data_IF_310047084365
#
_entry.id   IF_310047084365
#
_cell.length_a   1.000
_cell.length_b   1.000
_cell.length_c   1.000
_cell.angle_alpha   90.00
_cell.angle_beta   90.00
_cell.angle_gamma   90.00
#
_symmetry.space_group_name_H-M   'P 1'
#
loop_
_entity.id
_entity.type
_entity.pdbx_description
1 polymer ?
#
# COMPACT_ATOMS: atom_id res chain seq x y z
N UNK A 1 -4.28 7.03 6.37
CA UNK A 1 -4.34 5.49 7.07
C UNK A 1 -5.30 4.87 7.56
N UNK A 2 -5.40 3.35 7.66
CA UNK A 2 -6.67 2.98 8.01
C UNK A 2 -6.16 1.57 8.63
N UNK A 3 -7.34 1.15 10.03
CA UNK A 3 -7.35 -0.30 10.04
C UNK A 3 -7.15 -1.35 8.94
N UNK A 4 -6.49 -2.72 9.05
CA UNK A 4 -6.88 -3.49 8.07
C UNK A 4 -6.83 -4.66 8.45
N UNK A 5 -6.26 -5.49 8.10
CA UNK A 5 -6.75 -6.90 8.52
C UNK A 5 -5.32 -7.57 8.90
N UNK A 6 -5.16 -8.44 10.05
CA UNK A 6 -3.87 -9.37 10.51
C UNK A 6 -3.30 -10.01 9.19
N UNK A 7 -1.85 -10.03 9.74
CA UNK A 7 -0.94 -10.85 8.59
C UNK A 7 -1.68 -12.91 8.30
N UNK A 8 -2.37 -13.51 9.21
CA UNK A 8 -2.89 -14.68 9.60
C UNK A 8 -4.19 -14.67 8.66
N UNK A 9 -5.00 -13.29 8.42
CA UNK A 9 -6.03 -13.36 7.61
C UNK A 9 -5.86 -13.41 6.06
N UNK A 10 -6.88 -15.08 5.71
CA UNK A 10 -6.84 -15.69 4.47
C UNK A 10 -6.48 -14.68 3.52
N UNK A 11 -6.90 -13.38 3.51
CA UNK A 11 -7.42 -12.35 2.53
C UNK A 11 -5.58 -12.01 2.71
N UNK A 12 -4.41 -11.88 3.41
CA UNK A 12 -3.28 -11.07 3.59
C UNK A 12 -3.01 -10.92 2.77
N UNK A 13 -2.56 -11.61 1.91
CA UNK A 13 -1.69 -11.99 0.51
C UNK A 13 -2.34 -11.28 -0.51
N UNK A 14 -3.49 -11.56 -0.52
CA UNK A 14 -4.30 -11.19 -1.98
C UNK A 14 -4.32 -9.47 -1.72
N UNK A 15 -4.76 -9.00 -0.40
CA UNK A 15 -4.62 -7.38 -0.27
C UNK A 15 -3.48 -6.93 -0.13
N UNK A 16 -2.25 -7.54 -0.30
CA UNK A 16 -0.92 -7.19 -0.46
C UNK A 16 -0.42 -7.27 -1.62
N UNK A 17 -0.52 -8.27 -2.45
CA UNK A 17 -0.69 -8.37 -4.18
C UNK A 17 -1.70 -6.99 -4.48
N UNK A 18 -2.52 -6.95 -4.39
CA UNK A 18 -3.60 -6.30 -5.29
C UNK A 18 -3.03 -4.36 -4.75
N UNK A 19 -2.15 -4.16 -3.51
CA UNK A 19 -1.68 -3.08 -3.12
C UNK A 19 -0.21 -2.84 -4.03
N UNK A 20 0.14 -3.72 -4.63
CA UNK A 20 1.57 -3.36 -5.55
C UNK A 20 1.70 -2.19 -6.55
N UNK A 21 0.90 -2.37 -7.52
CA UNK A 21 0.82 -1.48 -8.57
C UNK A 21 0.44 -0.08 -7.98
N UNK A 22 -0.24 0.08 -6.81
CA UNK A 22 -0.79 1.45 -6.44
C UNK A 22 0.46 1.99 -5.46
N UNK A 23 0.74 1.35 -4.93
CA UNK A 23 2.58 1.97 -4.32
C UNK A 23 3.18 0.90 -3.34
N UNK A 24 3.08 -0.09 -3.47
CA UNK A 24 3.81 -1.53 -2.58
C UNK A 24 4.87 -1.44 -3.28
N UNK A 25 5.39 -0.72 -4.71
CA UNK A 25 6.70 -0.99 -5.50
C UNK A 25 6.94 0.41 -5.57
N UNK A 26 8.43 0.61 -6.08
CA UNK A 26 8.80 1.54 -6.79
C UNK A 26 8.13 2.34 -7.64
N UNK A 27 7.65 1.54 -8.84
CA UNK A 27 6.86 1.78 -9.79
C UNK A 27 5.58 1.63 -9.70
N UNK A 28 5.41 1.95 -8.06
CA UNK A 28 3.85 1.99 -8.11
C UNK A 28 3.43 3.48 -8.17
N UNK A 29 1.45 3.89 -8.66
CA UNK A 29 1.18 5.43 -9.14
C UNK A 29 1.55 6.35 -8.14
N UNK A 30 1.78 6.14 -6.56
CA UNK A 30 2.10 7.65 -6.05
C UNK A 30 3.45 7.62 -6.07
N UNK A 31 4.40 6.69 -6.49
CA UNK A 31 5.62 6.97 -6.78
C UNK A 31 6.28 7.43 -7.84
N UNK A 32 5.14 7.05 -8.74
CA UNK A 32 5.43 7.61 -10.14
C UNK A 32 5.06 9.21 -10.60
N UNK A 33 3.55 9.20 -9.84
CA UNK A 33 3.06 10.93 -9.99
C UNK A 33 3.94 11.73 -8.66
N UNK A 34 3.96 11.50 -7.17
CA UNK A 34 5.04 12.35 -6.35
C UNK A 34 6.35 12.74 -6.86
N UNK A 35 7.16 11.44 -7.24
CA UNK A 35 7.96 11.52 -7.41
C UNK A 35 8.88 11.79 -8.83
N UNK A 36 8.79 11.36 -9.60
CA UNK A 36 9.00 11.57 -10.93
C UNK A 36 8.10 12.22 -11.95
N UNK A 37 6.59 12.97 -12.07
CA UNK A 37 5.88 13.60 -12.66
C UNK A 37 6.29 15.47 -12.20
N UNK A 38 5.86 15.05 -10.35
CA UNK A 38 5.54 16.25 -9.59
C UNK A 38 7.06 17.03 -9.01
N UNK A 39 7.81 15.82 -8.67
CA UNK A 39 9.63 16.03 -8.05
C UNK A 39 8.82 16.57 -6.73
N UNK A 40 8.00 16.19 -5.81
CA UNK A 40 7.36 16.88 -4.45
C UNK A 40 8.74 15.72 -3.64
N UNK A 41 8.75 14.96 -3.69
CA UNK A 41 9.28 13.99 -2.84
C UNK A 41 10.55 12.85 -3.34
N UNK A 42 11.68 12.23 -2.26
CA UNK A 42 12.16 11.59 -2.72
C UNK A 42 11.54 9.78 -3.06
N UNK A 43 10.58 9.73 -2.44
CA UNK A 43 9.41 8.80 -2.21
C UNK A 43 8.30 8.95 -1.35
N UNK A 44 7.73 8.07 -2.39
CA UNK A 44 6.27 7.57 -2.08
C UNK A 44 5.76 6.24 -2.39
N UNK A 45 4.69 5.47 -1.10
CA UNK A 45 4.15 4.36 -0.79
C UNK A 45 3.32 4.19 -0.12
N UNK A 46 2.65 3.27 -0.59
CA UNK A 46 1.52 2.64 0.28
C UNK A 46 1.85 1.13 0.19
N UNK A 47 1.47 0.45 2.03
CA UNK A 47 1.69 -0.68 2.94
C UNK A 47 0.34 -0.99 3.18
N UNK A 48 0.13 -2.62 3.33
CA UNK A 48 -0.75 -3.10 3.89
C UNK A 48 0.63 -3.85 4.93
N UNK A 49 0.32 -3.59 6.36
CA UNK A 49 1.01 -4.52 7.14
C UNK A 49 0.03 -5.24 8.03
N UNK A 50 0.55 -6.38 8.58
CA UNK A 50 -0.47 -7.55 9.25
C UNK A 50 0.61 -7.82 10.67
N UNK A 51 0.10 -7.04 11.75
CA UNK A 51 0.66 -7.66 13.20
C UNK A 51 -0.81 -9.09 13.82
N UNK A 52 -0.02 -9.50 14.72
CA UNK A 52 -0.52 -11.06 15.07
C UNK A 52 -2.20 -10.73 15.03
N UNK A 53 -2.92 -9.51 15.86
CA UNK A 53 -4.01 -9.33 15.95
C UNK A 53 -5.18 -8.14 14.95
N UNK A 54 -3.79 -7.44 14.19
CA UNK A 54 -4.64 -6.19 13.84
C UNK A 54 -3.35 -5.72 12.47
N UNK A 55 -3.70 -5.34 11.87
CA UNK A 55 -3.24 -4.79 10.32
C UNK A 55 -4.03 -3.11 10.29
N UNK A 56 -2.90 -2.51 9.21
CA UNK A 56 -2.98 -1.06 8.97
C UNK A 56 -2.64 -1.04 7.52
N UNK A 57 -3.54 -0.20 6.81
CA UNK A 57 -2.87 0.45 5.19
C UNK A 57 -2.58 1.63 5.44
N UNK A 58 -1.80 1.92 5.17
CA UNK A 58 -0.77 3.24 4.70
C UNK A 58 -0.42 3.73 3.90
N UNK A 59 -0.88 5.25 3.84
CA UNK A 59 -0.39 5.75 2.08
C UNK A 59 0.84 6.93 3.18
N UNK A 60 2.30 6.65 2.29
CA UNK A 60 3.21 7.36 2.98
C UNK A 60 4.07 8.26 2.29
N UNK A 61 4.74 9.57 2.46
CA UNK A 61 5.09 10.21 1.48
C UNK A 61 5.76 11.59 2.74
N UNK A 62 7.53 12.15 2.79
CA UNK A 62 7.87 13.12 3.02
C UNK A 62 7.84 14.09 1.87
N UNK A 63 7.28 14.99 1.79
CA UNK A 63 7.41 15.47 0.65
C UNK A 63 7.54 17.37 0.93
N UNK A 64 8.22 18.35 0.04
CA UNK A 64 8.02 19.28 0.82
C UNK A 64 6.98 20.32 1.36
N UNK A 65 6.87 21.57 2.04
CA UNK A 65 6.07 21.84 2.92
C UNK A 65 5.08 22.70 2.32
N UNK A 66 5.68 23.18 0.71
CA UNK A 66 4.69 24.06 -0.50
C UNK A 66 4.07 22.88 -0.83
N UNK A 67 4.46 21.45 -0.98
CA UNK A 67 3.60 20.63 -2.12
C UNK A 67 2.62 19.88 -1.02
N UNK A 68 2.39 20.24 0.48
CA UNK A 68 1.94 18.91 1.29
C UNK A 68 0.49 18.79 1.03
N UNK A 69 -0.93 20.10 0.63
CA UNK A 69 -1.97 20.01 0.37
C UNK A 69 -1.83 19.41 -0.75
N UNK A 70 -1.42 19.43 -2.09
CA UNK A 70 -1.23 18.84 -3.15
C UNK A 70 -1.12 17.34 -3.43
N UNK A 71 0.14 16.87 -2.35
CA UNK A 71 0.16 15.38 -2.25
C UNK A 71 -0.74 14.88 -1.57
N UNK A 72 -1.44 15.25 -0.40
CA UNK A 72 -2.50 14.44 0.03
C UNK A 72 -3.78 14.11 -0.84
N UNK A 73 -4.01 15.18 -2.21
CA UNK A 73 -4.95 15.24 -2.96
C UNK A 73 -4.75 14.17 -3.99
N UNK A 74 -3.59 14.38 -4.38
CA UNK A 74 -2.96 13.19 -5.20
C UNK A 74 -2.93 11.88 -4.82
N UNK A 75 -2.55 11.49 -3.40
CA UNK A 75 -2.77 10.13 -2.80
C UNK A 75 -4.45 9.61 -2.50
N UNK A 76 -5.08 10.68 -2.49
CA UNK A 76 -6.47 10.42 -2.14
C UNK A 76 -7.08 10.20 -3.76
N UNK A 77 -6.81 10.95 -4.72
CA UNK A 77 -7.24 10.90 -6.50
C UNK A 77 -6.57 9.56 -6.66
N UNK A 78 -5.96 8.90 -6.91
CA UNK A 78 -5.25 7.58 -6.76
C UNK A 78 -5.72 6.46 -6.31
N UNK A 79 -5.87 6.85 -5.29
CA UNK A 79 -7.11 5.54 -4.41
C UNK A 79 -8.11 5.54 -5.00
N UNK A 80 -9.06 6.60 -5.27
CA UNK A 80 -10.30 6.60 -5.80
C UNK A 80 -10.09 6.24 -7.30
N UNK A 81 -9.18 6.75 -8.01
CA UNK A 81 -9.00 6.02 -9.47
C UNK A 81 -9.03 4.86 -9.20
N UNK A 82 -7.85 3.87 -8.73
CA UNK A 82 -7.31 2.71 -8.69
C UNK A 82 -8.65 1.89 -8.02
N UNK A 83 -9.38 2.43 -7.01
CA UNK A 83 -10.51 1.89 -6.89
C UNK A 83 -11.27 2.02 -8.23
N UNK A 84 -11.71 2.54 -9.11
CA UNK A 84 -12.65 2.50 -10.19
C UNK A 84 -12.52 1.47 -11.23
N UNK A 85 -11.37 1.16 -10.80
CA UNK A 85 -10.72 -0.24 -11.73
C UNK A 85 -9.23 -0.14 -12.54
N UNK A 86 -8.09 -1.33 -12.01
CA UNK A 86 -7.59 -1.68 -12.50
C UNK A 86 -7.32 -2.42 -13.78
N UNK A 87 -6.25 -2.02 -14.36
CA UNK A 87 -5.81 -2.66 -16.05
C UNK A 87 -5.49 -4.12 -15.69
N UNK A 88 -5.23 -4.85 -17.41
CA UNK A 88 -4.62 -5.76 -17.20
C UNK A 88 -3.33 -5.77 -17.37
N UNK A 89 -2.90 -4.45 -17.65
CA UNK A 89 -1.42 -4.04 -17.72
C UNK A 89 -1.04 -3.84 -15.99
N UNK A 90 -1.72 -3.19 -15.44
CA UNK A 90 -1.37 -3.87 -13.91
C UNK A 90 -1.32 -4.90 -13.60
N UNK A 91 -2.19 -5.85 -13.76
CA UNK A 91 -2.12 -6.79 -13.44
C UNK A 91 -0.63 -7.82 -13.75
N UNK A 92 -0.54 -7.68 -15.18
CA UNK A 92 0.59 -8.27 -15.89
C UNK A 92 2.32 -7.19 -14.93
N UNK A 93 1.83 -6.28 -14.66
CA UNK A 93 3.34 -5.92 -14.18
C UNK A 93 3.40 -6.00 -12.89
N UNK A 94 2.26 -6.63 -12.08
CA UNK A 94 2.21 -7.10 -10.77
C UNK A 94 2.85 -8.56 -10.61
N UNK A 95 2.49 -9.42 -11.89
CA UNK A 95 2.51 -10.77 -11.93
C UNK A 95 4.11 -10.98 -11.85
N UNK A 96 4.49 -10.34 -13.07
CA UNK A 96 5.99 -10.20 -13.66
C UNK A 96 7.28 -9.63 -12.20
N UNK A 97 6.90 -8.75 -11.95
CA UNK A 97 7.64 -8.21 -10.33
C UNK A 97 7.79 -9.12 -9.58
N UNK A 98 6.61 -9.98 -9.03
CA UNK A 98 6.68 -10.14 -7.67
C UNK A 98 7.09 -12.13 -8.19
N UNK A 99 6.83 -12.78 -9.30
CA UNK A 99 7.35 -13.92 -9.92
C UNK A 99 9.06 -13.70 -9.93
N UNK A 100 9.30 -12.54 -10.47
CA UNK A 100 10.65 -12.42 -11.19
C UNK A 100 11.48 -12.28 -9.36
N UNK A 101 10.85 -11.59 -8.57
CA UNK A 101 11.17 -11.34 -6.88
C UNK A 101 11.13 -12.52 -6.32
N UNK A 102 10.85 -13.27 -6.51
CA UNK A 102 10.44 -14.72 -5.64
C UNK A 102 11.93 -15.44 -5.93
N UNK A 103 12.67 -15.52 -6.98
CA UNK A 103 13.81 -16.13 -7.30
C UNK A 103 14.71 -15.34 -6.19
N UNK A 104 15.10 -14.32 -5.88
CA UNK A 104 15.93 -13.73 -4.74
C UNK A 104 15.67 -13.70 -3.40
N UNK A 105 13.99 -13.93 -3.23
CA UNK A 105 13.73 -13.93 -1.90
C UNK A 105 14.22 -15.05 -0.59
N UNK A 106 14.50 -15.93 -0.86
CA UNK A 106 15.11 -17.21 -0.01
C UNK A 106 16.70 -17.06 -0.52
N UNK A 107 17.48 -16.33 -1.04
CA UNK A 107 18.86 -16.33 -0.95
C UNK A 107 19.89 -16.13 0.15
N UNK A 108 19.65 -15.88 1.61
CA UNK A 108 20.20 -15.82 2.47
C UNK A 108 19.74 -16.44 3.95
N UNK A 109 20.48 -16.93 4.67
CA UNK A 109 20.02 -17.79 5.76
C UNK A 109 19.16 -16.67 6.42
N UNK A 110 19.27 -15.51 6.25
CA UNK A 110 18.26 -14.80 7.19
C UNK A 110 17.13 -14.63 6.63
N UNK A 111 16.91 -14.67 5.28
CA UNK A 111 15.56 -14.40 4.75
C UNK A 111 14.90 -15.90 5.39
N UNK A 112 15.40 -16.87 5.18
CA UNK A 112 15.55 -18.25 5.60
C UNK A 112 14.51 -18.25 6.91
N UNK A 113 15.44 -17.70 7.78
CA UNK A 113 14.80 -17.85 8.83
C UNK A 113 13.82 -16.54 9.10
N UNK A 114 13.90 -15.58 8.70
CA UNK A 114 12.48 -15.15 8.77
C UNK A 114 10.99 -15.16 8.45
N UNK A 115 11.28 -16.24 7.29
CA UNK A 115 10.25 -17.01 6.75
C UNK A 115 10.04 -18.34 8.04
N UNK A 116 10.89 -18.97 8.59
CA UNK A 116 10.39 -19.71 9.59
C UNK A 116 9.47 -18.86 10.74
N UNK A 117 10.31 -17.56 11.07
CA UNK A 117 9.58 -16.80 11.58
C UNK A 117 8.13 -16.20 11.90
N UNK A 118 7.83 -16.02 10.62
CA UNK A 118 6.72 -15.73 10.23
C UNK A 118 5.72 -17.04 10.56
N UNK A 119 6.26 -17.95 9.63
CA UNK A 119 5.39 -19.11 10.21
C UNK A 119 4.83 -19.65 11.33
N UNK A 120 5.86 -19.84 12.37
CA UNK A 120 5.62 -20.19 13.95
C UNK A 120 4.82 -18.65 14.06
N UNK A 121 4.84 -17.17 14.14
CA UNK A 121 4.34 -16.41 14.62
C UNK A 121 3.12 -16.16 13.88
N UNK A 122 2.81 -16.61 13.12
CA UNK A 122 1.42 -16.39 12.29
C UNK A 122 1.00 -17.48 12.08
N UNK A 123 1.00 -18.88 12.64
CA UNK A 123 0.57 -19.49 11.95
C UNK A 123 0.21 -20.60 10.79
N UNK A 124 1.29 -19.70 9.81
CA UNK A 124 1.33 -19.72 8.46
C UNK A 124 1.56 -21.09 7.88
N UNK A 125 1.05 -22.14 7.25
CA UNK A 125 0.88 -23.39 6.84
C UNK A 125 2.59 -23.88 5.87
N UNK A 126 3.29 -24.88 5.86
CA UNK A 126 4.45 -25.04 5.82
C UNK A 126 4.16 -24.45 3.79
N UNK A 127 3.79 -24.93 3.42
CA UNK A 127 3.37 -24.20 1.74
C UNK A 127 3.08 -23.08 1.17
N UNK A 128 3.11 -22.17 2.39
CA UNK A 128 2.03 -20.78 2.73
C UNK A 128 3.18 -20.13 1.15
N UNK A 129 4.44 -20.47 1.06
CA UNK A 129 5.56 -19.62 -0.01
C UNK A 129 4.54 -20.33 -1.68
N UNK A 130 4.44 -21.24 -1.65
CA UNK A 130 3.83 -21.70 -2.78
C UNK A 130 2.69 -21.60 -3.09
N UNK A 131 1.69 -21.13 -2.47
CA UNK A 131 0.39 -21.05 -2.24
C UNK A 131 0.36 -19.39 -2.72
N UNK A 132 1.07 -18.62 -2.09
CA UNK A 132 1.44 -17.15 -2.15
C UNK A 132 1.84 -16.85 -4.01
N UNK A 133 2.58 -17.58 -4.46
CA UNK A 133 3.26 -17.93 -5.94
C UNK A 133 2.28 -18.44 -6.39
N UNK A 134 1.26 -19.21 -6.55
CA UNK A 134 0.58 -20.00 -7.20
C UNK A 134 -0.99 -19.31 -7.34
N UNK A 135 -1.13 -18.38 -6.36
CA UNK A 135 -2.20 -17.22 -6.48
C UNK A 135 -1.58 -16.11 -7.31
N UNK A 136 -0.29 -15.40 -7.40
CA UNK A 136 0.27 -14.44 -8.42
C UNK A 136 0.42 -15.10 -9.31
N UNK A 137 0.73 -16.19 -9.58
CA UNK A 137 0.27 -17.24 -11.34
C UNK A 137 -0.39 -17.07 -11.95
N UNK A 138 -1.84 -16.90 -11.00
CA UNK A 138 -3.05 -16.94 -11.29
C UNK A 138 -3.90 -16.02 -11.25
N UNK A 139 -3.31 -14.61 -10.71
CA UNK A 139 -4.28 -13.58 -10.64
C UNK A 139 -4.80 -13.30 -11.60
N UNK A 140 -6.05 -12.42 -11.85
CA UNK A 140 -7.01 -11.61 -12.41
C UNK A 140 -7.39 -10.28 -12.38
N UNK A 141 -7.65 -9.51 -12.85
CA UNK A 141 -8.04 -8.52 -12.70
C UNK A 141 -9.48 -8.22 -11.88
N UNK A 142 -10.30 -9.24 -12.11
CA UNK A 142 -11.47 -9.45 -10.81
C UNK A 142 -10.68 -9.20 -9.83
N UNK A 143 -9.95 -10.30 -9.28
CA UNK A 143 -9.85 -10.85 -8.09
C UNK A 143 -8.70 -9.13 -7.33
N UNK A 144 -8.32 -8.68 -7.88
CA UNK A 144 -7.14 -7.04 -7.55
C UNK A 144 -8.39 -6.11 -7.25
N UNK A 145 -9.34 -6.45 -8.39
CA UNK A 145 -10.47 -4.94 -8.21
C UNK A 145 -11.18 -5.66 -6.74
N UNK A 146 -11.48 -6.90 -6.20
CA UNK A 146 -12.21 -7.40 -5.43
C UNK A 146 -11.66 -6.82 -4.14
N UNK A 147 -10.22 -7.61 -4.11
CA UNK A 147 -9.40 -6.76 -2.74
C UNK A 147 -9.13 -4.97 -2.89
N UNK A 148 -9.46 -4.65 -3.88
CA UNK A 148 -8.99 -3.14 -3.71
C UNK A 148 -10.22 -2.61 -3.02
N UNK A 149 -11.43 -3.46 -3.57
CA UNK A 149 -12.74 -2.46 -3.27
C UNK A 149 -12.44 -2.85 -1.66
N UNK A 150 -12.28 -4.05 -1.11
CA UNK A 150 -12.65 -4.11 0.32
C UNK A 150 -11.44 -3.81 1.04
N UNK A 151 -10.51 -3.51 0.96
CA UNK A 151 -9.31 -3.22 2.07
C UNK A 151 -8.43 -1.40 1.75
N UNK A 152 -8.75 -0.80 0.45
CA UNK A 152 -8.60 0.33 -0.25
C UNK A 152 -9.40 1.64 -0.33
N UNK A 153 -9.91 2.14 0.68
CA UNK A 153 -11.04 3.35 0.50
C UNK A 153 -10.63 4.30 1.38
N UNK A 154 -10.45 5.49 0.64
CA UNK A 154 -9.44 6.59 1.23
C UNK A 154 -10.72 7.61 2.04
N UNK A 155 -11.70 7.38 1.91
CA UNK A 155 -13.19 7.69 2.34
C UNK A 155 -13.17 7.49 3.89
N UNK A 156 -12.24 6.41 4.27
CA UNK A 156 -12.36 5.53 5.45
C UNK A 156 -10.92 5.95 6.36
N UNK A 157 -10.12 6.83 5.81
CA UNK A 157 -9.29 6.77 6.45
C UNK A 157 -8.78 8.05 7.54
N UNK A 158 -7.77 7.97 8.02
CA UNK A 158 -7.43 8.60 8.92
C UNK A 158 -6.29 9.85 7.89
N UNK A 159 -5.83 10.79 8.14
CA UNK A 159 -5.26 11.47 7.22
C UNK A 159 -4.22 12.50 7.98
N UNK A 160 -3.36 12.42 8.22
CA UNK A 160 -2.14 12.68 9.14
C UNK A 160 -0.78 13.94 8.78
N UNK A 161 -0.78 14.72 8.92
CA UNK A 161 0.39 15.54 8.19
C UNK A 161 1.05 16.18 9.53
N UNK A 162 2.17 15.93 9.22
CA UNK A 162 3.58 16.53 9.97
C UNK A 162 3.87 17.60 9.63
N UNK A 163 4.28 18.55 10.33
CA UNK A 163 4.55 20.19 9.92
C UNK A 163 4.56 20.96 10.72
N UNK A 164 4.60 21.96 9.95
CA UNK A 164 4.22 23.75 10.63
C UNK A 164 2.76 23.93 10.30
N UNK A 165 2.50 23.63 11.68
CA UNK A 165 0.84 23.85 11.65
C UNK A 165 0.20 25.68 10.90
N UNK A 166 1.36 26.52 11.28
CA UNK A 166 0.81 28.15 10.69
C UNK A 166 0.48 27.70 9.59
N UNK A 167 1.31 27.06 8.44
CA UNK A 167 1.26 27.27 7.49
C UNK A 167 0.65 26.37 6.57
N UNK A 168 0.23 24.61 7.55
CA UNK A 168 -0.29 24.05 6.80
C UNK A 168 -2.31 23.98 6.76
N UNK A 169 -2.37 24.01 8.24
CA UNK A 169 -3.51 23.77 8.75
C UNK A 169 -5.19 24.41 8.08
N UNK A 170 -4.92 25.94 7.53
CA UNK A 170 -5.40 26.49 6.61
C UNK A 170 -6.04 26.33 4.75
N UNK A 171 -4.94 25.53 4.56
CA UNK A 171 -5.48 24.59 3.26
C UNK A 171 -5.81 23.19 3.34
N UNK A 172 -5.76 22.86 4.43
CA UNK A 172 -5.76 21.28 4.88
C UNK A 172 -7.79 21.23 4.65
N UNK A 173 -8.35 21.83 5.02
CA UNK A 173 -9.68 22.05 5.26
C UNK A 173 -10.57 22.06 3.86
N UNK A 174 -9.74 22.13 3.15
CA UNK A 174 -10.11 22.19 1.33
C UNK A 174 -10.15 20.55 1.10
N UNK A 175 -9.67 19.84 2.11
CA UNK A 175 -9.84 18.13 1.33
C UNK A 175 -10.51 17.90 1.62
N UNK A 176 -11.87 18.41 2.26
CA UNK A 176 -13.52 17.74 2.46
C UNK A 176 -13.46 16.88 3.61
N UNK A 177 -12.71 16.43 4.67
CA UNK A 177 -12.96 15.47 5.66
C UNK A 177 -13.40 16.01 6.57
N UNK A 178 -13.71 17.53 6.42
CA UNK A 178 -13.87 18.66 8.27
C UNK A 178 -12.80 19.48 8.78
N UNK A 179 -12.56 19.79 9.54
CA UNK A 179 -11.59 21.01 10.20
C UNK A 179 -10.81 19.87 10.58
N UNK A 180 -9.51 20.26 9.95
CA UNK A 180 -7.80 20.01 10.61
C UNK A 180 -7.83 19.70 12.26
N UNK A 181 -7.93 19.05 12.87
CA UNK A 181 -7.41 19.20 14.35
C UNK A 181 -6.00 18.65 14.82
N UNK A 182 -5.45 20.30 15.32
CA UNK A 182 -3.97 20.31 16.13
C UNK A 182 -3.82 19.04 17.11
N UNK A 183 -3.03 18.33 17.00
CA UNK A 183 -2.43 17.58 17.73
C UNK A 183 -1.43 18.00 18.49
N UNK A 184 -1.17 18.16 19.71
CA UNK A 184 0.35 18.88 20.33
C UNK A 184 0.99 18.04 20.51
#
# INVERSE_FOLDING_TARGET
>A
GALSIPRGNPDFNAATVANYKLGGSFNGYVNLVLREEKGFTYGARTNISGEKNVGTFTASSAVRSTATLESVEIFRDLMVKYRSGVSQGDVDFTKDALLKGNALRFETQRALLGMLNNMALYGLPADYISQEENYVQNLTVEEVNAQVQKYIDPMKMYYVVAGDAATQMKGLNKLGFGEPILIK
#
